data_IF_090032482807
#
_entry.id   IF_090032482807
#
_cell.length_a   1.000
_cell.length_b   1.000
_cell.length_c   1.000
_cell.angle_alpha   90.00
_cell.angle_beta   90.00
_cell.angle_gamma   90.00
#
_symmetry.space_group_name_H-M   'P 1'
#
loop_
_entity.id
_entity.type
_entity.pdbx_description
1 polymer ?
#
# COMPACT_ATOMS: atom_id res chain seq x y z
N UNK A 1 13.45 62.43 -33.48
CA UNK A 1 14.90 62.16 -32.72
C UNK A 1 15.54 60.60 -32.64
N UNK A 2 15.99 59.76 -33.91
CA UNK A 2 16.06 58.60 -33.82
C UNK A 2 17.26 57.88 -32.73
N UNK A 3 16.89 57.34 -31.76
CA UNK A 3 17.85 57.11 -30.92
C UNK A 3 18.63 55.73 -31.72
N UNK A 4 20.19 56.15 -31.74
CA UNK A 4 20.58 54.90 -31.95
C UNK A 4 20.97 53.99 -31.07
N UNK A 5 20.76 52.88 -31.41
CA UNK A 5 20.71 51.58 -30.21
C UNK A 5 22.26 51.21 -29.88
N UNK A 6 22.29 51.42 -28.62
CA UNK A 6 24.34 51.60 -28.05
C UNK A 6 24.29 49.94 -28.30
N UNK A 7 25.37 49.17 -28.98
CA UNK A 7 25.43 47.42 -29.09
C UNK A 7 26.56 47.50 -27.70
N UNK A 8 27.35 48.04 -27.60
CA UNK A 8 27.88 47.59 -25.86
C UNK A 8 27.19 47.53 -25.31
N UNK A 9 25.54 48.29 -24.73
CA UNK A 9 24.99 47.91 -23.93
C UNK A 9 24.47 46.77 -23.69
N UNK A 10 23.95 46.75 -25.30
CA UNK A 10 22.85 45.48 -25.47
C UNK A 10 24.10 44.20 -25.12
N UNK A 11 25.42 44.14 -25.54
CA UNK A 11 26.32 43.26 -25.80
C UNK A 11 26.28 42.84 -24.40
N UNK A 12 26.61 43.91 -23.39
CA UNK A 12 27.01 43.58 -21.73
C UNK A 12 25.49 42.45 -21.37
N UNK A 13 23.75 43.42 -21.55
CA UNK A 13 23.14 42.67 -21.02
C UNK A 13 22.88 41.45 -21.63
N UNK A 14 23.25 41.01 -22.92
CA UNK A 14 23.20 39.65 -23.26
C UNK A 14 24.18 38.84 -22.25
N UNK A 15 25.16 38.92 -21.63
CA UNK A 15 26.08 38.44 -21.24
C UNK A 15 26.00 38.16 -19.61
N UNK A 16 24.89 38.33 -18.97
CA UNK A 16 23.98 38.83 -17.50
C UNK A 16 23.20 38.02 -18.11
N UNK A 17 22.45 37.25 -19.19
CA UNK A 17 21.27 36.40 -19.33
C UNK A 17 22.28 35.00 -18.45
N UNK A 18 21.47 34.60 -17.39
CA UNK A 18 21.74 33.50 -16.61
C UNK A 18 21.51 32.06 -17.20
N UNK A 19 21.90 32.16 -18.37
CA UNK A 19 21.00 30.49 -19.08
C UNK A 19 22.97 30.07 -19.32
N UNK A 20 22.48 28.92 -18.47
CA UNK A 20 23.92 28.03 -18.24
C UNK A 20 24.39 27.72 -19.23
N UNK A 21 25.30 28.30 -19.51
CA UNK A 21 26.79 27.99 -20.66
C UNK A 21 27.66 26.39 -19.85
N UNK A 22 28.62 26.44 -20.75
CA UNK A 22 29.72 25.43 -19.75
C UNK A 22 30.28 25.69 -18.87
N UNK A 23 30.16 25.33 -17.85
CA UNK A 23 30.97 25.69 -16.94
C UNK A 23 29.92 26.53 -15.69
N UNK A 24 29.10 26.32 -16.14
CA UNK A 24 27.56 27.17 -14.84
C UNK A 24 27.08 25.80 -14.04
N UNK A 25 27.07 26.39 -12.97
CA UNK A 25 26.86 25.60 -11.86
C UNK A 25 25.54 24.74 -12.11
N UNK A 26 26.17 23.64 -12.43
CA UNK A 26 24.20 22.89 -12.49
C UNK A 26 24.28 22.47 -11.09
N UNK A 27 22.79 22.51 -10.92
CA UNK A 27 21.78 22.32 -9.83
C UNK A 27 22.28 20.57 -9.67
N UNK A 28 22.44 20.05 -8.41
CA UNK A 28 22.19 18.31 -8.16
C UNK A 28 21.06 18.28 -8.03
N UNK A 29 20.57 17.24 -9.27
CA UNK A 29 19.49 16.43 -8.84
C UNK A 29 19.56 15.36 -7.89
N UNK A 30 19.04 15.23 -6.90
CA UNK A 30 18.70 14.60 -5.87
C UNK A 30 18.31 13.36 -6.72
N UNK A 31 18.83 12.18 -6.85
CA UNK A 31 18.29 10.88 -7.43
C UNK A 31 17.92 9.90 -6.15
N UNK A 32 16.78 9.85 -5.96
CA UNK A 32 15.55 9.84 -4.90
C UNK A 32 16.56 7.73 -5.18
N UNK A 33 17.13 7.22 -3.75
CA UNK A 33 17.51 5.96 -4.29
C UNK A 33 16.06 5.24 -3.57
N UNK A 34 15.90 4.41 -3.95
CA UNK A 34 14.79 3.43 -3.74
C UNK A 34 15.19 2.74 -2.14
N UNK A 35 13.72 3.71 -0.84
CA UNK A 35 14.09 3.16 -0.06
C UNK A 35 14.00 1.35 0.11
N UNK A 36 15.29 0.89 1.05
CA UNK A 36 14.98 -0.74 1.21
C UNK A 36 14.01 -0.85 1.83
N UNK A 37 12.81 -1.76 1.27
CA UNK A 37 11.54 -1.73 1.88
C UNK A 37 11.86 -2.62 3.35
N UNK A 38 12.78 -3.20 4.27
CA UNK A 38 12.48 -3.54 5.55
C UNK A 38 12.51 -2.03 6.51
N UNK A 39 12.83 -0.91 6.28
CA UNK A 39 12.45 -0.06 7.29
C UNK A 39 10.73 0.28 7.65
N UNK A 40 10.51 0.38 6.47
CA UNK A 40 8.76 0.86 6.56
C UNK A 40 8.29 -0.71 7.56
N UNK A 41 8.19 -2.18 7.06
CA UNK A 41 7.76 -2.98 7.64
C UNK A 41 7.80 -2.95 9.04
N UNK A 42 9.14 -2.90 9.82
CA UNK A 42 9.40 -2.36 11.19
C UNK A 42 8.52 -1.43 12.06
N UNK A 43 8.13 -0.47 10.80
CA UNK A 43 7.10 0.81 11.64
C UNK A 43 5.84 0.03 11.48
N UNK A 44 5.50 -0.14 10.48
CA UNK A 44 4.36 -1.33 10.29
C UNK A 44 3.66 -2.20 11.85
N UNK A 45 4.88 -2.98 11.43
CA UNK A 45 4.71 -4.07 12.74
C UNK A 45 4.45 -3.31 14.30
N UNK A 46 5.39 -2.00 14.44
CA UNK A 46 5.12 -1.26 16.05
C UNK A 46 3.80 -0.62 15.92
N UNK A 47 3.25 -0.19 14.79
CA UNK A 47 1.94 0.81 14.45
C UNK A 47 0.85 -0.62 15.01
N UNK A 48 1.06 -1.71 14.70
CA UNK A 48 -0.03 -2.63 14.97
C UNK A 48 0.44 -3.00 16.35
N UNK A 49 1.34 -3.60 17.01
CA UNK A 49 1.43 -3.77 18.07
C UNK A 49 0.85 -2.48 19.30
N UNK A 50 0.81 -1.17 19.25
CA UNK A 50 0.55 -0.09 19.14
C UNK A 50 -0.80 -0.38 19.26
N UNK A 51 -1.81 -0.49 18.46
CA UNK A 51 -2.96 -0.71 18.45
C UNK A 51 -3.62 -2.44 18.75
N UNK A 52 -2.79 -2.58 19.79
CA UNK A 52 -2.88 -4.50 20.43
C UNK A 52 -3.50 -5.48 19.60
N UNK A 53 -2.73 -5.50 18.25
CA UNK A 53 -2.86 -6.46 17.36
C UNK A 53 -1.95 -7.45 18.02
N UNK A 54 -2.21 -9.19 18.33
CA UNK A 54 -1.09 -9.79 18.89
C UNK A 54 -0.86 -10.91 17.48
N UNK A 55 -0.22 -11.55 17.19
CA UNK A 55 -0.01 -12.74 16.03
C UNK A 55 -0.98 -13.49 17.06
N UNK A 56 -1.29 -14.68 15.83
CA UNK A 56 -2.01 -15.80 16.44
C UNK A 56 -1.36 -16.46 15.68
N UNK A 57 -0.95 -17.75 16.18
CA UNK A 57 -0.80 -19.04 15.34
C UNK A 57 -1.70 -20.01 15.28
N UNK A 58 -1.52 -21.35 14.45
CA UNK A 58 -2.46 -22.17 13.73
C UNK A 58 -3.34 -21.86 12.84
N UNK A 59 -3.42 -20.60 11.96
CA UNK A 59 -4.49 -20.35 11.06
C UNK A 59 -4.11 -20.62 9.42
N UNK A 60 -4.59 -21.90 9.01
CA UNK A 60 -4.33 -22.83 7.96
C UNK A 60 -4.60 -21.97 6.88
N UNK A 61 -6.31 -21.25 6.90
CA UNK A 61 -6.64 -20.40 5.72
C UNK A 61 -7.85 -19.37 5.87
N UNK A 62 -7.35 -18.37 5.66
CA UNK A 62 -8.63 -16.96 5.43
C UNK A 62 -8.87 -16.49 4.29
N UNK A 63 -10.69 -16.84 3.92
CA UNK A 63 -11.41 -16.22 2.98
C UNK A 63 -12.02 -15.03 3.66
N UNK A 64 -12.00 -13.89 2.23
CA UNK A 64 -12.62 -12.87 2.18
C UNK A 64 -13.59 -13.24 1.28
N UNK A 65 -15.18 -13.47 1.74
CA UNK A 65 -16.11 -13.60 0.72
C UNK A 65 -16.42 -11.66 0.02
N UNK A 66 -16.90 -11.97 -1.17
CA UNK A 66 -16.92 -10.09 -1.95
C UNK A 66 -18.74 -10.13 -2.16
N UNK A 67 -19.18 -9.40 -2.22
CA UNK A 67 -20.28 -9.34 -2.98
C UNK A 67 -20.75 -9.66 -4.56
N UNK A 68 -19.49 -9.60 -5.19
CA UNK A 68 -19.14 -10.09 -6.55
C UNK A 68 -18.90 -11.47 -7.11
N UNK A 69 -19.14 -12.16 -5.64
CA UNK A 69 -18.95 -13.78 -5.60
C UNK A 69 -17.86 -14.26 -6.46
N UNK A 70 -16.75 -13.52 -5.76
CA UNK A 70 -15.54 -13.56 -5.60
C UNK A 70 -14.87 -13.69 -4.24
N UNK A 71 -13.91 -14.57 -4.14
CA UNK A 71 -13.20 -15.01 -3.21
C UNK A 71 -11.88 -14.57 -3.09
N UNK A 72 -11.30 -13.87 -2.01
CA UNK A 72 -9.59 -13.79 -1.60
C UNK A 72 -9.47 -15.00 -0.87
N UNK A 73 -8.57 -15.58 -0.94
CA UNK A 73 -8.02 -17.07 -0.56
C UNK A 73 -6.56 -16.50 0.47
N UNK A 74 -5.96 -16.39 1.78
CA UNK A 74 -4.78 -16.89 1.88
C UNK A 74 -4.47 -18.11 2.21
N UNK A 75 -3.91 -18.78 1.98
CA UNK A 75 -3.09 -19.96 2.43
C UNK A 75 -2.08 -19.51 3.40
N UNK A 76 -1.73 -20.10 4.32
CA UNK A 76 -0.85 -20.07 5.92
C UNK A 76 -0.48 -18.44 6.55
N UNK A 77 -1.92 -17.61 6.10
CA UNK A 77 -1.50 -16.18 6.51
C UNK A 77 -0.70 -15.99 7.52
N UNK A 78 0.12 -15.15 7.97
CA UNK A 78 0.92 -14.18 8.84
C UNK A 78 -0.91 -13.34 9.59
N UNK A 79 -1.24 -14.07 10.50
CA UNK A 79 -2.48 -13.49 10.89
C UNK A 79 -2.34 -12.59 12.31
N UNK A 80 -2.48 -11.90 12.58
CA UNK A 80 -2.92 -11.00 13.68
C UNK A 80 -3.98 -10.31 14.36
N UNK A 81 -4.59 -10.04 15.65
CA UNK A 81 -5.42 -9.74 15.84
C UNK A 81 -5.94 -9.02 16.73
N UNK A 82 -6.54 -8.24 16.92
CA UNK A 82 -6.68 -7.15 18.33
C UNK A 82 -8.62 -7.24 18.59
N UNK A 83 -8.82 -8.21 19.26
CA UNK A 83 -10.01 -8.54 19.94
C UNK A 83 -10.68 -7.61 20.74
N UNK A 84 -9.79 -6.65 21.40
CA UNK A 84 -10.54 -5.23 21.74
C UNK A 84 -10.77 -4.07 20.77
N UNK A 85 -10.29 -3.96 19.68
CA UNK A 85 -10.58 -3.15 18.72
C UNK A 85 -11.50 -4.09 17.49
N UNK A 86 -12.24 -5.67 17.33
CA UNK A 86 -12.84 -6.05 16.21
C UNK A 86 -11.77 -5.78 15.17
N UNK A 87 -10.61 -5.68 14.81
CA UNK A 87 -9.39 -5.02 14.10
C UNK A 87 -8.52 -6.82 13.53
N UNK A 88 -8.71 -6.86 12.47
CA UNK A 88 -8.39 -8.69 11.90
C UNK A 88 -6.84 -8.00 11.01
N UNK A 89 -5.99 -8.52 11.21
CA UNK A 89 -4.33 -7.94 10.30
C UNK A 89 -3.88 -9.69 9.40
N UNK A 90 -4.55 -9.58 8.36
CA UNK A 90 -4.17 -10.76 7.42
C UNK A 90 -2.97 -10.42 6.35
N UNK A 91 -1.58 -10.95 6.75
CA UNK A 91 -0.48 -10.37 5.55
C UNK A 91 0.28 -11.72 5.27
N UNK A 92 -0.42 -11.70 3.71
CA UNK A 92 -0.07 -13.21 3.19
C UNK A 92 -0.16 -13.04 1.30
N UNK A 93 0.14 -14.39 0.84
CA UNK A 93 -0.38 -13.92 -0.73
C UNK A 93 -1.50 -14.36 -0.91
N UNK A 94 -2.34 -13.26 -1.35
CA UNK A 94 -3.48 -13.29 -1.90
C UNK A 94 -3.99 -13.72 -3.16
N UNK A 95 -4.37 -14.85 -3.13
CA UNK A 95 -5.26 -15.18 -4.23
C UNK A 95 -6.94 -15.26 -4.47
N UNK A 96 -7.31 -14.47 -6.01
CA UNK A 96 -8.48 -14.80 -5.97
C UNK A 96 -9.39 -15.69 -7.01
N UNK A 97 -10.11 -16.39 -5.92
CA UNK A 97 -10.85 -17.52 -6.50
C UNK A 97 -12.30 -17.01 -6.86
N UNK A 98 -12.82 -18.15 -7.32
CA UNK A 98 -14.28 -17.78 -7.76
C UNK A 98 -15.12 -18.40 -6.61
N UNK A 99 -15.98 -18.68 -6.22
CA UNK A 99 -16.61 -19.51 -5.03
C UNK A 99 -17.01 -20.47 -5.63
N UNK A 100 -17.06 -20.73 -6.57
CA UNK A 100 -17.75 -22.32 -7.31
C UNK A 100 -16.41 -23.07 -6.72
N UNK A 101 -15.26 -22.67 -6.94
CA UNK A 101 -13.69 -23.25 -6.83
C UNK A 101 -13.80 -23.57 -5.40
N UNK A 102 -14.32 -23.09 -4.44
CA UNK A 102 -13.90 -23.47 -2.79
C UNK A 102 -15.33 -23.94 -2.38
N UNK A 103 -16.82 -24.06 -2.85
CA UNK A 103 -17.72 -25.11 -2.22
C UNK A 103 -17.85 -26.13 -2.28
N UNK A 104 -17.02 -27.12 -2.96
CA UNK A 104 -16.97 -28.22 -1.98
C UNK A 104 -16.27 -28.81 -0.50
N UNK A 105 -15.31 -27.76 -0.04
CA UNK A 105 -14.39 -27.86 0.85
C UNK A 105 -15.37 -27.07 1.90
N UNK A 106 -15.96 -25.98 1.62
CA UNK A 106 -16.66 -25.28 2.81
C UNK A 106 -17.92 -25.45 2.93
N UNK A 107 -18.47 -26.56 2.16
CA UNK A 107 -20.37 -26.39 3.09
C UNK A 107 -20.26 -27.82 3.40
N UNK A 108 -19.86 -27.90 4.50
CA UNK A 108 -19.67 -29.34 5.11
C UNK A 108 -20.85 -28.85 6.73
N UNK A 109 -22.31 -29.26 6.71
CA UNK A 109 -23.57 -28.53 6.92
C UNK A 109 -23.59 -28.64 8.56
N UNK A 110 -22.71 -28.07 8.82
CA UNK A 110 -22.49 -28.46 10.76
C UNK A 110 -22.65 -26.85 10.85
N UNK A 111 -22.27 -25.99 10.07
CA UNK A 111 -21.91 -24.58 11.37
C UNK A 111 -22.82 -23.08 10.93
N UNK A 112 -23.80 -23.42 9.73
CA UNK A 112 -24.51 -22.27 9.75
C UNK A 112 -25.51 -22.64 10.87
N UNK A 113 -25.43 -22.16 11.88
CA UNK A 113 -26.09 -21.94 13.10
C UNK A 113 -27.80 -22.26 12.61
N UNK A 114 -28.44 -22.87 12.66
CA UNK A 114 -30.26 -23.41 13.22
C UNK A 114 -30.44 -21.98 13.91
N UNK A 115 -30.79 -21.12 13.57
CA UNK A 115 -31.78 -19.81 14.04
C UNK A 115 -32.63 -20.40 14.76
N UNK A 116 -33.25 -20.77 15.99
CA UNK A 116 -34.22 -21.51 16.62
C UNK A 116 -34.93 -20.44 16.79
N UNK A 117 -36.07 -20.01 16.06
CA UNK A 117 -37.09 -19.72 16.43
C UNK A 117 -37.90 -19.84 17.10
N UNK A 118 -37.58 -19.22 18.41
CA UNK A 118 -38.47 -18.85 19.57
C UNK A 118 -39.58 -18.51 19.55
N UNK A 119 -40.35 -18.84 18.58
CA UNK A 119 -41.87 -18.46 19.18
C UNK A 119 -42.50 -19.15 19.72
N UNK A 120 -42.97 -18.67 21.39
CA UNK A 120 -44.00 -18.63 22.07
C UNK A 120 -44.21 -17.88 23.45
#
# INVERSE_FOLDING_TARGET
>A
KTQKMNAQKLARLQQGVRIGGKGSVRRKTKARRKRQGGTDDKRLQMMLKKLGAQPMPGIEEVNLFREDGSVIQFSTPRFQVSGAANMYVVSGRAENKKIQDILPSFLAPTDMGDEESDDD
#
